data_IF_193450084013
#
_entry.id   IF_193450084013
#
_cell.length_a   1.000
_cell.length_b   1.000
_cell.length_c   1.000
_cell.angle_alpha   90.00
_cell.angle_beta   90.00
_cell.angle_gamma   90.00
#
_symmetry.space_group_name_H-M   'P 1'
#
loop_
_entity.id
_entity.type
_entity.pdbx_description
1 polymer ?
#
# COMPACT_ATOMS: atom_id res chain seq x y z
N UNK A 1 -42.32 56.83 49.83
CA UNK A 1 -40.85 56.95 48.62
C UNK A 1 -39.87 57.60 49.18
N UNK A 2 -38.84 56.60 49.26
CA UNK A 2 -37.60 57.07 48.41
C UNK A 2 -36.70 56.03 48.37
N UNK A 3 -35.61 55.77 47.68
CA UNK A 3 -35.46 54.73 47.07
C UNK A 3 -33.74 54.31 48.02
N UNK A 4 -33.74 52.97 48.27
CA UNK A 4 -32.28 52.64 49.06
C UNK A 4 -31.39 52.19 48.24
N UNK A 5 -30.30 53.08 47.72
CA UNK A 5 -29.25 52.70 46.80
C UNK A 5 -27.79 51.74 47.33
N UNK A 6 -28.16 50.66 47.25
CA UNK A 6 -27.31 49.62 47.48
C UNK A 6 -25.62 49.72 46.60
N UNK A 7 -24.92 50.42 47.61
CA UNK A 7 -23.66 50.28 47.03
C UNK A 7 -22.74 49.71 47.01
N UNK A 8 -22.52 48.24 46.15
CA UNK A 8 -21.52 47.44 46.27
C UNK A 8 -20.22 48.04 45.83
N UNK A 9 -19.51 48.55 46.92
CA UNK A 9 -18.07 48.82 46.81
C UNK A 9 -17.41 47.68 46.19
N UNK A 10 -17.09 46.74 45.61
CA UNK A 10 -15.87 45.66 44.71
C UNK A 10 -15.19 46.14 44.98
N UNK A 11 -14.33 45.50 46.05
CA UNK A 11 -12.85 45.87 46.63
C UNK A 11 -12.24 45.41 45.50
N UNK A 12 -10.76 46.38 45.03
CA UNK A 12 -10.10 46.16 43.70
C UNK A 12 -9.41 44.59 43.81
N UNK A 13 -9.17 44.38 45.03
CA UNK A 13 -8.30 43.04 45.17
C UNK A 13 -9.69 41.74 44.90
N UNK A 14 -11.16 41.98 44.56
CA UNK A 14 -11.99 41.07 44.15
C UNK A 14 -11.92 40.88 42.57
N UNK A 15 -11.87 42.79 42.53
CA UNK A 15 -11.70 42.39 40.39
C UNK A 15 -10.48 42.53 39.98
N UNK A 16 -9.65 41.94 40.95
CA UNK A 16 -8.27 41.90 40.09
C UNK A 16 -8.17 39.97 40.65
N UNK A 17 -8.81 39.31 41.42
CA UNK A 17 -9.09 37.67 41.36
C UNK A 17 -9.80 37.02 40.31
N UNK A 18 -10.92 37.95 40.03
CA UNK A 18 -11.94 37.46 38.82
C UNK A 18 -11.13 37.19 37.39
N UNK A 19 -10.27 38.79 37.07
CA UNK A 19 -9.75 38.98 36.03
C UNK A 19 -8.47 37.83 35.91
N UNK A 20 -8.01 37.59 36.97
CA UNK A 20 -6.50 36.75 36.65
C UNK A 20 -7.39 35.20 36.50
N UNK A 21 -8.42 34.74 37.04
CA UNK A 21 -9.23 33.33 36.62
C UNK A 21 -9.56 33.45 35.82
N UNK A 22 -9.63 34.75 34.63
CA UNK A 22 -10.55 34.58 33.25
C UNK A 22 -9.22 34.31 32.65
N UNK A 23 -7.80 35.22 33.11
CA UNK A 23 -6.59 34.56 32.33
C UNK A 23 -6.69 33.50 32.18
N UNK A 24 -6.51 32.74 33.61
CA UNK A 24 -6.20 31.30 33.68
C UNK A 24 -6.99 30.56 32.71
N UNK A 25 -8.50 30.83 32.86
CA UNK A 25 -9.10 30.20 32.07
C UNK A 25 -8.83 30.22 30.50
N UNK A 26 -8.26 31.00 29.82
CA UNK A 26 -8.27 31.40 28.45
C UNK A 26 -7.16 30.85 28.25
N UNK A 27 -5.58 30.91 28.69
CA UNK A 27 -4.77 30.50 28.85
C UNK A 27 -4.69 28.64 28.66
N UNK A 28 -5.69 28.40 29.16
CA UNK A 28 -5.84 26.69 29.42
C UNK A 28 -6.53 25.91 28.40
N UNK A 29 -7.09 27.14 27.53
CA UNK A 29 -7.97 27.24 25.96
C UNK A 29 -7.53 26.78 24.62
N UNK A 30 -6.43 27.53 25.07
CA UNK A 30 -5.07 27.90 24.08
C UNK A 30 -3.80 26.93 23.90
N UNK A 31 -4.48 25.75 24.56
CA UNK A 31 -3.69 24.37 24.37
C UNK A 31 -3.29 24.50 22.66
N UNK A 32 -1.54 25.15 22.97
CA UNK A 32 -0.70 25.14 22.08
C UNK A 32 -1.04 23.99 21.22
N UNK A 33 -1.79 24.55 19.45
CA UNK A 33 -1.88 23.33 18.75
C UNK A 33 0.08 22.89 18.32
N UNK A 34 0.67 22.51 18.78
CA UNK A 34 1.82 22.10 18.67
C UNK A 34 1.42 21.51 17.01
N UNK A 35 2.19 22.27 15.91
CA UNK A 35 2.41 21.72 14.41
C UNK A 35 2.90 20.10 14.74
N UNK A 36 2.53 19.59 15.13
CA UNK A 36 2.50 18.14 15.08
C UNK A 36 2.99 18.04 13.10
N UNK A 37 4.35 17.44 12.82
CA UNK A 37 4.47 17.34 11.63
C UNK A 37 3.61 16.35 10.63
N UNK A 38 3.26 16.31 9.36
CA UNK A 38 2.27 16.05 9.27
C UNK A 38 2.68 14.61 9.61
N UNK A 39 1.96 12.97 9.42
CA UNK A 39 1.63 12.03 9.14
C UNK A 39 2.16 11.57 7.53
N UNK A 40 3.41 11.38 7.49
CA UNK A 40 4.14 10.60 6.05
C UNK A 40 3.75 9.22 5.36
N UNK A 41 2.86 8.91 4.33
CA UNK A 41 2.81 7.70 4.04
C UNK A 41 3.29 7.26 2.89
N UNK A 42 4.17 6.99 2.25
CA UNK A 42 4.80 6.45 1.49
C UNK A 42 3.85 5.04 0.77
N UNK A 43 3.96 5.43 -0.67
CA UNK A 43 3.14 4.37 -0.90
C UNK A 43 3.81 4.47 -3.05
N UNK A 44 4.11 2.91 -3.37
CA UNK A 44 4.51 3.23 -5.10
C UNK A 44 3.06 3.60 -6.17
N UNK A 45 3.42 4.43 -6.86
CA UNK A 45 2.04 4.87 -7.38
C UNK A 45 1.42 3.78 -7.90
N UNK A 46 0.29 3.83 -7.42
CA UNK A 46 -0.85 3.26 -8.39
C UNK A 46 -2.22 3.37 -7.92
N UNK A 47 -3.20 3.02 -9.04
CA UNK A 47 -4.75 3.82 -8.69
C UNK A 47 -5.55 3.96 -7.13
N UNK A 48 -4.35 2.94 -6.06
CA UNK A 48 -4.90 2.90 -4.37
C UNK A 48 -4.96 4.37 -4.26
N UNK A 49 -3.84 5.12 -4.73
CA UNK A 49 -3.68 6.54 -4.10
C UNK A 49 -4.50 7.39 -3.95
N UNK A 50 -5.72 7.62 -5.11
CA UNK A 50 -7.23 7.83 -4.89
C UNK A 50 -7.66 7.98 -3.54
N UNK A 51 -7.90 6.33 -2.77
CA UNK A 51 -8.35 6.23 -1.79
C UNK A 51 -7.69 6.74 -0.50
N UNK A 52 -6.50 6.52 -0.63
CA UNK A 52 -5.38 7.26 0.11
C UNK A 52 -5.96 8.96 0.61
N UNK A 53 -5.92 9.59 -0.82
CA UNK A 53 -6.03 10.75 -0.55
C UNK A 53 -7.44 11.08 -0.10
N UNK A 54 -8.49 10.28 -0.30
CA UNK A 54 -9.89 10.12 0.68
C UNK A 54 -9.67 10.00 1.77
N UNK A 55 -9.23 8.99 2.63
CA UNK A 55 -8.51 8.96 3.69
C UNK A 55 -7.90 10.30 4.12
N UNK A 56 -6.96 10.57 3.89
CA UNK A 56 -6.26 11.52 4.24
C UNK A 56 -6.90 13.18 4.33
N UNK A 57 -7.87 13.45 2.98
CA UNK A 57 -8.90 14.53 3.44
C UNK A 57 -9.68 14.01 5.23
N UNK A 58 -10.38 13.15 5.24
CA UNK A 58 -11.37 12.68 6.41
C UNK A 58 -10.20 12.85 7.58
N UNK A 59 -8.70 11.91 7.39
CA UNK A 59 -8.47 12.30 8.60
C UNK A 59 -8.00 14.29 8.98
N UNK A 60 -7.55 15.20 8.20
CA UNK A 60 -7.43 16.34 7.89
C UNK A 60 -8.80 17.16 8.62
N UNK A 61 -9.84 16.77 8.72
CA UNK A 61 -11.25 17.00 9.27
C UNK A 61 -11.44 16.65 10.43
N UNK A 62 -10.26 15.21 10.96
CA UNK A 62 -10.35 15.32 12.68
C UNK A 62 -8.99 15.45 13.26
N UNK A 63 -8.45 17.09 12.80
CA UNK A 63 -7.20 17.32 12.94
C UNK A 63 -5.78 16.52 12.80
N UNK A 64 -5.92 15.50 12.33
CA UNK A 64 -4.44 14.54 11.68
C UNK A 64 -4.32 15.24 10.41
N UNK A 65 -3.28 15.96 9.88
CA UNK A 65 -2.52 16.39 8.79
C UNK A 65 -1.76 15.14 8.03
N UNK A 66 -1.43 14.74 6.50
CA UNK A 66 -0.74 13.56 6.36
C UNK A 66 -0.74 14.00 4.80
N UNK A 67 0.26 13.73 4.79
CA UNK A 67 1.24 13.95 3.37
C UNK A 67 1.50 12.30 2.75
N UNK A 68 0.78 12.03 1.82
CA UNK A 68 1.47 11.00 0.59
C UNK A 68 2.27 11.18 0.07
N UNK A 69 3.03 10.38 -0.11
CA UNK A 69 4.26 10.27 -0.66
C UNK A 69 4.46 8.98 -1.73
N UNK A 70 4.39 9.50 -3.10
CA UNK A 70 4.54 8.60 -4.46
C UNK A 70 5.98 8.32 -4.46
N UNK A 71 6.39 6.88 -4.76
CA UNK A 71 7.49 6.36 -5.45
C UNK A 71 7.16 5.56 -6.56
N UNK A 72 8.17 5.58 -7.97
CA UNK A 72 7.59 5.41 -9.01
C UNK A 72 8.04 3.68 -8.80
N UNK A 73 8.44 3.12 -8.03
CA UNK A 73 9.51 1.67 -7.79
C UNK A 73 8.73 1.61 -6.59
N UNK A 74 9.64 -0.30 -6.33
CA UNK A 74 9.55 -0.82 -5.10
C UNK A 74 10.45 -0.65 -3.82
N UNK A 75 11.58 -0.13 -4.84
CA UNK A 75 12.99 -0.44 -3.75
C UNK A 75 12.89 0.61 -2.80
N UNK A 76 12.64 2.00 -3.50
CA UNK A 76 12.94 3.38 -2.56
C UNK A 76 12.31 3.60 -1.49
N UNK A 77 10.73 2.76 -1.60
CA UNK A 77 9.94 2.72 -0.31
C UNK A 77 10.42 2.52 1.19
N UNK A 78 10.92 1.38 1.00
CA UNK A 78 11.85 0.97 2.24
C UNK A 78 13.20 1.39 2.61
N UNK A 79 13.50 2.41 1.68
CA UNK A 79 14.93 2.94 1.95
C UNK A 79 14.63 4.51 2.55
N UNK A 80 13.38 5.28 2.14
CA UNK A 80 13.12 6.06 2.92
C UNK A 80 12.47 5.97 4.14
N UNK A 81 11.72 4.74 4.40
CA UNK A 81 11.32 4.41 5.32
C UNK A 81 12.25 4.40 6.44
N UNK A 82 13.11 3.84 6.55
CA UNK A 82 14.65 3.88 7.52
C UNK A 82 15.23 4.60 7.47
N UNK A 83 15.40 5.56 6.70
CA UNK A 83 15.94 7.07 6.49
C UNK A 83 14.66 7.66 7.61
N UNK A 84 13.71 7.75 7.55
CA UNK A 84 12.45 8.40 8.11
C UNK A 84 11.95 9.35 7.54
N UNK A 85 12.23 9.14 6.69
CA UNK A 85 11.53 10.23 5.63
C UNK A 85 10.21 10.08 4.93
N UNK A 86 9.71 9.06 5.59
CA UNK A 86 8.74 8.48 5.81
C UNK A 86 8.15 7.81 6.91
N UNK A 87 7.28 7.82 7.86
CA UNK A 87 6.54 7.46 8.77
C UNK A 87 6.02 5.62 8.80
N UNK A 88 5.03 5.71 7.68
CA UNK A 88 4.87 4.46 7.79
C UNK A 88 4.78 4.33 5.96
N UNK A 89 4.97 2.56 5.28
CA UNK A 89 4.75 2.84 4.09
C UNK A 89 3.28 1.39 3.92
N UNK A 90 2.97 1.53 2.34
CA UNK A 90 1.86 0.67 2.24
C UNK A 90 1.54 0.34 0.91
N UNK A 91 2.86 -0.21 0.76
CA UNK A 91 3.11 -0.74 -0.96
C UNK A 91 3.26 -2.45 -1.14
N UNK A 92 3.39 -2.69 -0.06
CA UNK A 92 4.66 -3.97 -0.08
C UNK A 92 3.16 -5.14 0.88
N UNK A 93 3.51 -6.43 0.52
CA UNK A 93 2.87 -7.71 1.29
C UNK A 93 4.06 -8.55 2.39
N UNK A 94 3.68 -9.41 2.93
CA UNK A 94 4.62 -9.99 3.81
C UNK A 94 5.88 -10.91 3.30
N UNK A 95 5.69 -11.43 1.61
CA UNK A 95 6.51 -12.09 1.50
C UNK A 95 8.12 -10.86 1.42
N UNK A 96 7.56 -9.78 0.51
CA UNK A 96 8.32 -8.82 0.11
C UNK A 96 9.18 -8.16 1.12
N UNK A 97 8.16 -8.24 2.89
CA UNK A 97 8.50 -7.36 3.84
C UNK A 97 9.76 -7.81 4.49
N UNK A 98 9.43 -9.67 4.58
CA UNK A 98 10.60 -10.87 5.17
C UNK A 98 11.43 -10.48 3.95
N UNK A 99 11.78 -10.77 2.86
CA UNK A 99 12.81 -10.73 2.37
C UNK A 99 13.55 -8.90 2.36
N UNK A 100 13.00 -7.75 2.42
CA UNK A 100 13.38 -6.81 2.60
C UNK A 100 14.05 -6.50 3.75
N UNK A 101 13.85 -7.20 5.12
CA UNK A 101 14.79 -7.61 6.46
C UNK A 101 15.50 -8.18 6.58
N UNK A 102 15.44 -9.63 5.37
CA UNK A 102 16.39 -10.78 5.15
C UNK A 102 17.72 -9.52 4.40
N UNK A 103 17.18 -9.61 3.48
CA UNK A 103 18.55 -8.87 2.01
C UNK A 103 18.93 -7.25 2.99
N UNK A 104 17.71 -7.01 2.54
CA UNK A 104 17.85 -5.38 3.64
C UNK A 104 18.75 -4.78 4.76
N UNK A 105 18.76 -5.82 5.40
CA UNK A 105 19.17 -5.62 6.90
C UNK A 105 18.05 -4.68 7.85
N UNK A 106 16.85 -4.20 7.66
CA UNK A 106 15.56 -3.57 8.31
C UNK A 106 15.44 -4.96 9.17
N UNK A 107 14.75 -4.07 9.69
CA UNK A 107 13.83 -4.57 11.06
C UNK A 107 11.93 -3.75 10.76
N UNK A 108 11.93 -3.76 9.95
CA UNK A 108 10.08 -3.26 9.55
C UNK A 108 9.50 -4.06 10.12
N UNK A 109 7.98 -3.88 10.68
CA UNK A 109 7.02 -4.43 11.11
C UNK A 109 5.78 -3.99 10.52
N UNK A 110 5.12 -5.38 9.97
CA UNK A 110 3.38 -4.78 9.44
C UNK A 110 2.89 -4.78 10.70
N UNK A 111 2.20 -4.07 11.14
CA UNK A 111 1.24 -3.26 12.14
C UNK A 111 -0.78 -4.05 11.78
N UNK A 112 -0.64 -3.22 10.50
CA UNK A 112 -2.08 -4.23 9.98
C UNK A 112 -2.01 -4.72 8.42
N UNK A 113 -2.75 -5.47 8.47
CA UNK A 113 -3.19 -5.81 6.36
C UNK A 113 -3.93 -4.99 6.49
N UNK A 114 -4.12 -4.78 4.57
CA UNK A 114 -4.74 -3.98 3.42
C UNK A 114 -5.83 -4.24 2.68
N UNK A 115 -5.22 -4.05 1.57
CA UNK A 115 -6.24 -4.48 0.38
C UNK A 115 -4.69 -5.54 -0.24
N UNK A 116 -5.49 -6.90 -0.80
CA UNK A 116 -4.52 -7.17 -1.98
C UNK A 116 -5.28 -7.37 -3.34
N UNK A 117 -4.26 -7.27 -3.97
CA UNK A 117 -4.40 -7.19 -5.49
C UNK A 117 -3.51 -8.37 -6.12
N UNK A 118 -4.85 -9.02 -7.25
CA UNK A 118 -4.32 -9.90 -8.01
C UNK A 118 -3.52 -9.60 -8.98
N UNK A 119 -2.65 -10.54 -9.48
CA UNK A 119 -1.85 -10.56 -10.52
C UNK A 119 -2.21 -11.85 -11.36
N UNK A 120 -1.66 -11.38 -12.79
CA UNK A 120 -2.37 -12.54 -13.85
C UNK A 120 -1.28 -12.56 -14.83
N UNK A 121 -1.47 -13.79 -15.54
CA UNK A 121 -0.81 -14.00 -16.45
C UNK A 121 -1.50 -12.94 -17.85
N UNK A 122 -0.69 -12.55 -18.51
CA UNK A 122 -1.44 -11.52 -20.06
C UNK A 122 -0.49 -12.03 -20.85
N UNK A 123 -1.42 -11.95 -22.31
CA UNK A 123 -0.53 -11.62 -23.47
C UNK A 123 -1.42 -10.82 -24.37
N UNK A 124 -0.97 -9.91 -25.52
CA UNK A 124 -1.10 -9.64 -26.88
C UNK A 124 -1.30 -10.52 -27.97
N UNK A 125 -0.87 -11.52 -27.97
CA UNK A 125 -0.41 -12.42 -28.82
C UNK A 125 -0.97 -13.64 -28.82
N UNK A 126 -1.58 -14.00 -27.93
CA UNK A 126 -2.14 -15.25 -27.71
C UNK A 126 -3.70 -15.25 -27.00
N UNK A 127 -4.70 -15.79 -27.35
CA UNK A 127 -5.77 -16.08 -26.29
C UNK A 127 -5.72 -17.45 -25.16
N UNK A 128 -5.15 -18.45 -25.63
CA UNK A 128 -4.75 -19.74 -24.76
C UNK A 128 -3.60 -19.54 -24.54
N UNK A 129 -3.36 -20.56 -23.07
CA UNK A 129 -1.68 -21.46 -23.63
C UNK A 129 -1.33 -21.80 -24.39
N UNK A 130 -2.01 -22.66 -24.77
CA UNK A 130 -1.96 -23.79 -26.01
C UNK A 130 -1.63 -23.49 -27.14
N UNK A 131 -1.60 -21.91 -27.56
CA UNK A 131 -1.40 -21.25 -28.69
C UNK A 131 0.19 -20.73 -28.71
N UNK A 132 0.57 -20.67 -27.26
CA UNK A 132 2.24 -20.67 -26.99
C UNK A 132 3.30 -21.31 -27.77
N UNK A 133 3.88 -20.77 -28.91
CA UNK A 133 5.07 -21.85 -29.48
C UNK A 133 6.18 -22.31 -28.56
N UNK A 134 6.57 -23.40 -28.77
CA UNK A 134 8.42 -23.54 -28.90
C UNK A 134 9.33 -22.52 -28.21
N UNK A 135 9.87 -22.51 -27.52
CA UNK A 135 10.46 -21.08 -27.23
C UNK A 135 10.03 -19.65 -27.00
N UNK A 136 8.53 -19.64 -26.82
CA UNK A 136 7.83 -18.35 -26.52
C UNK A 136 8.33 -17.66 -24.70
N UNK A 137 8.61 -16.25 -25.01
CA UNK A 137 9.22 -15.11 -24.10
C UNK A 137 8.03 -15.13 -23.21
N UNK A 138 8.29 -15.81 -22.12
CA UNK A 138 7.53 -15.35 -21.09
C UNK A 138 8.29 -13.83 -19.92
N UNK A 139 7.65 -13.06 -20.12
CA UNK A 139 8.46 -12.51 -18.95
C UNK A 139 7.66 -12.68 -17.50
N UNK A 140 8.35 -12.38 -16.38
CA UNK A 140 8.27 -12.24 -14.93
C UNK A 140 8.85 -11.43 -14.10
N UNK A 141 8.48 -11.03 -12.99
CA UNK A 141 9.32 -9.87 -12.15
C UNK A 141 10.70 -10.44 -11.88
N UNK A 142 11.49 -9.54 -11.65
CA UNK A 142 12.98 -10.04 -11.28
C UNK A 142 13.41 -9.47 -10.01
N UNK A 143 12.18 -9.11 -8.92
CA UNK A 143 12.29 -9.50 -7.96
C UNK A 143 12.47 -10.88 -7.22
N UNK A 144 13.12 -11.42 -6.20
CA UNK A 144 12.94 -12.68 -5.99
C UNK A 144 11.66 -13.38 -5.10
N UNK A 145 11.07 -12.63 -4.53
CA UNK A 145 9.32 -13.12 -4.48
C UNK A 145 8.43 -12.83 -5.52
N UNK A 146 8.22 -11.48 -6.31
CA UNK A 146 7.77 -11.82 -6.99
C UNK A 146 7.99 -12.47 -8.10
N UNK A 147 9.24 -12.99 -8.56
CA UNK A 147 9.52 -13.64 -9.69
C UNK A 147 8.85 -15.18 -9.02
N UNK A 148 9.19 -15.75 -8.08
CA UNK A 148 8.72 -16.71 -7.58
C UNK A 148 7.17 -16.86 -7.53
N UNK A 149 6.56 -15.96 -6.89
CA UNK A 149 5.09 -15.59 -7.00
C UNK A 149 4.45 -15.71 -9.23
N UNK A 150 5.32 -15.65 -9.74
CA UNK A 150 5.03 -15.29 -11.50
C UNK A 150 5.56 -17.09 -12.06
N UNK A 151 6.32 -17.77 -11.62
CA UNK A 151 6.82 -19.10 -11.37
C UNK A 151 5.50 -20.07 -10.94
N UNK A 152 4.77 -19.67 -9.49
CA UNK A 152 3.78 -20.02 -9.37
C UNK A 152 2.86 -20.32 -10.09
N UNK A 153 2.29 -19.12 -10.39
CA UNK A 153 1.67 -18.97 -11.29
C UNK A 153 1.56 -19.33 -12.50
N UNK A 154 2.53 -19.87 -13.27
CA UNK A 154 3.20 -20.39 -14.96
C UNK A 154 2.89 -21.61 -14.16
N UNK A 155 3.36 -22.39 -13.40
CA UNK A 155 3.08 -23.88 -13.41
C UNK A 155 1.69 -24.05 -12.50
N UNK A 156 0.62 -23.25 -12.15
CA UNK A 156 -1.11 -23.59 -11.91
C UNK A 156 -1.36 -23.53 -13.04
N UNK A 157 -0.86 -22.48 -14.55
CA UNK A 157 -1.23 -22.59 -15.81
C UNK A 157 -0.63 -23.92 -16.50
N UNK A 158 0.04 -24.72 -15.88
CA UNK A 158 0.50 -26.14 -16.50
C UNK A 158 1.37 -26.01 -17.34
N UNK A 159 2.16 -24.75 -17.67
CA UNK A 159 3.21 -24.54 -18.60
C UNK A 159 4.84 -24.85 -18.02
N UNK A 160 4.68 -25.03 -16.62
CA UNK A 160 6.28 -25.09 -15.98
C UNK A 160 5.35 -26.01 -15.07
N UNK A 161 6.63 -27.40 -14.51
CA UNK A 161 6.72 -27.97 -13.09
C UNK A 161 7.87 -27.45 -12.06
N UNK A 162 7.77 -27.16 -11.53
CA UNK A 162 8.30 -26.68 -10.04
C UNK A 162 8.65 -27.59 -9.47
N UNK A 163 10.15 -27.81 -8.60
CA UNK A 163 10.48 -28.80 -8.03
C UNK A 163 9.33 -28.95 -6.72
N UNK A 164 9.02 -29.76 -6.13
CA UNK A 164 8.05 -30.38 -5.07
C UNK A 164 8.46 -29.32 -3.62
N UNK A 165 7.29 -28.96 -2.81
CA UNK A 165 7.12 -27.90 -2.17
C UNK A 165 7.60 -26.63 -2.53
N UNK A 166 8.06 -25.99 -3.63
CA UNK A 166 8.13 -24.89 -3.76
C UNK A 166 7.18 -24.07 -3.93
N UNK A 167 7.79 -22.41 -3.28
CA UNK A 167 6.56 -21.69 -3.05
C UNK A 167 7.15 -20.22 -3.86
N UNK A 168 6.78 -19.39 -2.67
CA UNK A 168 7.04 -17.55 -3.24
C UNK A 168 8.37 -17.43 -3.64
N UNK A 169 9.48 -18.18 -2.89
CA UNK A 169 10.87 -18.07 -2.98
C UNK A 169 11.47 -19.28 -4.49
N UNK A 170 10.94 -19.67 -5.23
CA UNK A 170 11.37 -20.35 -5.97
C UNK A 170 11.77 -19.54 -7.35
N UNK A 171 12.72 -20.08 -8.13
CA UNK A 171 13.97 -19.96 -8.93
C UNK A 171 13.61 -20.39 -10.49
N UNK A 172 13.94 -19.68 -11.55
CA UNK A 172 13.96 -20.63 -12.94
C UNK A 172 14.95 -21.79 -12.37
N UNK A 173 15.83 -22.01 -11.38
CA UNK A 173 16.68 -23.29 -11.38
C UNK A 173 15.72 -24.13 -10.38
N UNK A 174 14.87 -23.83 -10.06
CA UNK A 174 13.49 -24.96 -9.57
C UNK A 174 12.43 -25.26 -10.75
N UNK A 175 12.83 -24.72 -11.90
CA UNK A 175 12.09 -25.60 -12.70
C UNK A 175 12.38 -26.99 -12.99
N UNK A 176 11.61 -27.94 -13.32
CA UNK A 176 11.79 -29.74 -13.41
C UNK A 176 11.32 -30.17 -14.81
N UNK A 177 10.53 -29.36 -14.91
CA UNK A 177 9.66 -29.56 -16.22
C UNK A 177 9.46 -27.97 -16.77
N UNK A 178 10.01 -27.99 -18.43
CA UNK A 178 9.58 -27.04 -19.43
C UNK A 178 9.15 -27.44 -20.82
N UNK A 179 8.25 -28.07 -21.19
CA UNK A 179 7.90 -28.96 -22.06
C UNK A 179 7.90 -28.16 -23.76
N UNK A 180 7.77 -26.57 -23.08
CA UNK A 180 7.61 -26.14 -24.07
C UNK A 180 8.48 -24.66 -24.72
N UNK A 181 10.00 -25.22 -24.07
CA UNK A 181 11.17 -24.21 -23.90
C UNK A 181 11.05 -22.87 -23.33
N UNK A 182 10.18 -22.76 -22.63
CA UNK A 182 10.05 -21.45 -22.33
C UNK A 182 11.09 -20.55 -21.64
N UNK A 183 10.76 -19.22 -22.39
CA UNK A 183 12.47 -18.25 -22.03
C UNK A 183 11.72 -17.51 -21.54
N UNK A 184 12.68 -17.83 -19.88
CA UNK A 184 11.81 -16.58 -19.01
C UNK A 184 12.79 -15.64 -18.73
N UNK A 185 12.39 -14.36 -19.07
CA UNK A 185 12.76 -13.40 -18.72
C UNK A 185 12.36 -12.61 -17.77
N UNK A 186 13.02 -12.65 -16.76
CA UNK A 186 12.78 -11.16 -15.64
C UNK A 186 13.05 -9.81 -16.13
N UNK A 187 12.14 -8.90 -15.13
CA UNK A 187 12.02 -8.09 -15.74
C UNK A 187 12.06 -7.02 -14.83
N UNK A 188 12.16 -5.76 -14.03
CA UNK A 188 11.38 -4.83 -13.48
C UNK A 188 9.77 -4.55 -13.22
N UNK A 189 9.00 -4.75 -12.03
CA UNK A 189 7.55 -5.11 -12.65
C UNK A 189 7.05 -4.28 -12.96
N UNK A 190 7.33 -3.00 -12.67
CA UNK A 190 7.10 -1.41 -13.52
C UNK A 190 7.33 -1.51 -15.18
N UNK A 191 8.34 -2.74 -15.35
CA UNK A 191 7.89 -2.69 -16.83
C UNK A 191 7.06 -3.57 -17.95
N UNK A 192 6.81 -4.92 -16.70
CA UNK A 192 5.44 -5.56 -17.22
C UNK A 192 4.98 -5.40 -18.38
N UNK A 193 3.90 -4.22 -17.48
CA UNK A 193 2.91 -4.25 -18.65
C UNK A 193 3.45 -3.26 -20.05
N UNK A 194 4.31 -3.08 -20.04
CA UNK A 194 4.85 -2.30 -21.62
C UNK A 194 5.38 -3.49 -22.18
N UNK A 195 6.01 -4.26 -21.70
CA UNK A 195 6.43 -5.90 -22.29
C UNK A 195 5.93 -6.51 -23.29
N UNK A 196 4.36 -6.39 -22.92
CA UNK A 196 3.06 -7.12 -23.79
C UNK A 196 3.31 -7.10 -25.15
N UNK A 197 4.13 -6.00 -25.62
CA UNK A 197 4.19 -6.03 -27.20
C UNK A 197 5.55 -6.74 -27.79
N UNK A 198 6.31 -7.15 -27.27
CA UNK A 198 7.82 -7.64 -27.21
C UNK A 198 7.43 -9.17 -26.81
N UNK A 199 7.08 -9.59 -25.80
CA UNK A 199 7.02 -11.14 -25.40
C UNK A 199 5.54 -11.36 -25.50
N UNK A 200 5.61 -12.70 -25.52
CA UNK A 200 4.67 -14.15 -26.08
C UNK A 200 3.49 -13.71 -24.68
N UNK A 201 4.02 -14.10 -23.86
CA UNK A 201 3.23 -13.85 -22.33
C UNK A 201 3.74 -13.21 -20.91
N UNK A 202 3.43 -12.57 -20.27
CA UNK A 202 3.46 -11.71 -18.91
C UNK A 202 2.79 -11.83 -17.61
N UNK A 203 3.67 -12.05 -16.60
CA UNK A 203 3.47 -11.70 -15.43
C UNK A 203 3.09 -10.00 -15.33
N UNK A 204 1.59 -9.70 -14.70
CA UNK A 204 1.00 -8.79 -15.15
C UNK A 204 0.45 -7.74 -13.59
N UNK A 205 0.91 -6.84 -13.29
CA UNK A 205 -0.14 -6.60 -12.00
C UNK A 205 -0.99 -5.40 -12.87
N UNK A 206 -2.47 -5.42 -12.27
CA UNK A 206 -3.77 -4.93 -13.08
C UNK A 206 -3.54 -3.03 -12.45
N UNK A 207 -2.69 -2.91 -11.55
CA UNK A 207 -1.98 -1.74 -11.61
C UNK A 207 -1.45 -1.23 -12.66
N UNK A 208 -0.22 -1.50 -12.55
CA UNK A 208 0.62 -1.61 -13.90
C UNK A 208 0.08 -1.42 -15.14
N UNK A 209 -1.01 -2.60 -15.32
CA UNK A 209 -1.58 -2.61 -17.08
C UNK A 209 -2.74 -1.13 -16.77
N UNK A 210 -3.45 -0.81 -15.65
CA UNK A 210 -4.32 0.45 -15.73
C UNK A 210 -3.10 1.84 -16.00
N UNK A 211 -2.23 1.80 -15.75
CA UNK A 211 -1.63 2.91 -15.54
C UNK A 211 -0.86 3.15 -16.67
N UNK A 212 -0.56 1.83 -16.98
CA UNK A 212 0.31 2.01 -18.63
C UNK A 212 -0.97 2.44 -20.00
N UNK A 213 -1.64 1.52 -19.44
CA UNK A 213 -3.18 1.55 -20.80
C UNK A 213 -2.60 0.76 -21.87
N UNK A 214 -2.50 -0.49 -21.69
CA UNK A 214 -1.20 -0.99 -22.44
C UNK A 214 -2.59 -2.25 -22.84
N UNK A 215 -3.25 -2.67 -22.46
CA UNK A 215 -4.66 -3.67 -21.99
C UNK A 215 -5.21 -3.47 -21.32
N UNK A 216 -6.60 -4.32 -21.01
CA UNK A 216 -7.70 -4.50 -20.48
C UNK A 216 -7.22 -4.71 -19.23
N UNK A 217 -6.94 -4.31 -18.08
CA UNK A 217 -6.55 -5.07 -16.79
C UNK A 217 -7.10 -6.38 -16.15
N UNK A 218 -8.66 -6.63 -16.88
CA UNK A 218 -9.01 -7.60 -16.41
C UNK A 218 -9.24 -8.62 -17.53
N UNK A 219 -8.29 -8.89 -18.50
CA UNK A 219 -8.35 -9.44 -19.81
C UNK A 219 -7.08 -10.98 -19.75
N UNK A 220 -6.52 -11.02 -18.14
CA UNK A 220 -5.48 -12.10 -17.54
C UNK A 220 -6.37 -13.26 -18.51
N UNK A 221 -5.60 -14.11 -18.85
CA UNK A 221 -5.40 -15.23 -19.49
C UNK A 221 -5.82 -16.46 -17.89
N UNK A 222 -5.09 -15.96 -17.05
CA UNK A 222 -5.25 -16.34 -15.49
C UNK A 222 -4.81 -15.64 -14.18
N UNK A 223 -5.47 -15.51 -13.45
CA UNK A 223 -5.38 -14.48 -12.17
C UNK A 223 -5.10 -15.33 -11.18
N UNK A 224 -3.99 -15.32 -10.06
CA UNK A 224 -3.41 -15.90 -9.43
C UNK A 224 -4.87 -15.69 -7.90
N UNK A 225 -5.40 -15.19 -7.45
CA UNK A 225 -6.54 -14.74 -7.16
C UNK A 225 -6.34 -14.05 -5.79
N UNK A 226 -7.47 -13.93 -4.67
CA UNK A 226 -7.28 -13.36 -3.39
C UNK A 226 -7.28 -14.00 -2.02
N UNK A 227 -7.31 -15.62 -1.73
CA UNK A 227 -7.52 -16.00 -1.15
C UNK A 227 -6.13 -16.77 0.04
N UNK A 228 -5.12 -16.44 -0.88
CA UNK A 228 -3.55 -15.86 0.03
C UNK A 228 -3.46 -14.85 0.58
N UNK A 229 -3.73 -14.59 1.72
CA UNK A 229 -3.79 -13.48 2.16
C UNK A 229 -2.30 -13.12 3.00
N UNK A 230 -1.21 -13.83 2.62
CA UNK A 230 0.26 -13.75 2.80
C UNK A 230 0.64 -12.30 1.43
N UNK A 231 -0.47 -12.25 0.61
CA UNK A 231 -0.02 -10.96 -0.77
C UNK A 231 -0.78 -10.50 -0.31
N UNK A 232 -1.49 -9.83 1.13
CA UNK A 232 -2.18 -8.94 1.25
C UNK A 232 -1.49 -7.88 1.12
N UNK A 233 -1.32 -6.35 0.84
CA UNK A 233 -0.56 -5.66 1.05
C UNK A 233 -0.33 -4.62 2.57
N UNK A 234 0.50 -4.78 3.05
CA UNK A 234 1.02 -3.87 4.73
C UNK A 234 0.87 -2.74 4.60
N UNK A 235 0.15 -2.38 5.89
CA UNK A 235 1.03 -1.06 6.47
C UNK A 235 2.07 -1.50 7.40
N UNK A 236 3.03 -1.01 7.44
CA UNK A 236 4.71 -1.09 7.47
C UNK A 236 5.33 0.08 8.26
N UNK A 237 6.02 -0.46 9.14
CA UNK A 237 6.51 0.86 10.19
C UNK A 237 7.90 0.68 10.15
N UNK A 238 8.83 0.94 11.16
CA UNK A 238 9.64 1.08 11.85
C UNK A 238 9.63 0.07 13.37
N UNK A 239 10.38 -0.41 14.08
CA UNK A 239 9.88 -0.88 15.35
C UNK A 239 9.86 0.58 16.50
N UNK A 240 10.24 1.39 16.49
CA UNK A 240 10.13 2.70 17.08
C UNK A 240 8.26 3.32 16.95
N UNK A 241 7.90 3.23 15.58
CA UNK A 241 6.72 3.84 15.53
C UNK A 241 4.97 2.93 15.53
N UNK A 242 5.53 1.21 15.81
CA UNK A 242 4.54 0.49 16.10
C UNK A 242 3.39 0.97 16.65
N UNK A 243 3.35 1.86 17.54
CA UNK A 243 2.51 2.27 18.68
C UNK A 243 2.26 4.19 18.38
N UNK A 244 2.95 4.92 17.00
CA UNK A 244 2.55 5.77 17.22
C UNK A 244 0.69 5.94 16.48
N UNK A 245 0.10 6.31 17.72
CA UNK A 245 -1.35 6.57 17.75
C UNK A 245 -1.81 7.51 16.22
N UNK A 246 -1.31 8.28 15.83
CA UNK A 246 -1.31 9.28 14.27
C UNK A 246 -1.69 7.97 13.06
N UNK A 247 -0.71 7.53 12.86
CA UNK A 247 -0.58 5.66 11.91
C UNK A 247 -2.12 5.02 12.50
N UNK A 248 -2.15 4.47 13.55
CA UNK A 248 -3.65 3.51 14.14
C UNK A 248 -4.67 4.39 13.33
N UNK A 249 -4.74 5.89 14.00
CA UNK A 249 -6.05 6.08 13.64
C UNK A 249 -6.32 7.00 11.85
N UNK A 250 -5.32 6.94 11.09
CA UNK A 250 -5.16 6.69 9.96
C UNK A 250 -5.68 5.44 9.35
N UNK A 251 -5.07 4.45 9.90
CA UNK A 251 -5.30 3.35 9.43
C UNK A 251 -6.68 2.80 9.54
N UNK A 252 -7.15 3.39 10.88
CA UNK A 252 -8.70 3.60 11.31
C UNK A 252 -9.76 3.81 10.11
N UNK A 253 -9.39 4.98 9.92
CA UNK A 253 -10.12 5.71 8.68
C UNK A 253 -10.09 4.97 7.23
N UNK A 254 -8.93 5.04 6.86
CA UNK A 254 -9.04 4.65 5.68
C UNK A 254 -9.58 2.82 5.61
N UNK A 255 -9.36 2.27 6.62
CA UNK A 255 -10.52 0.78 6.87
C UNK A 255 -11.80 0.81 6.85
N UNK A 256 -12.11 1.87 7.35
CA UNK A 256 -13.35 1.75 8.22
C UNK A 256 -14.38 3.01 7.38
N UNK A 257 -13.76 3.89 6.01
CA UNK A 257 -14.09 5.13 5.51
C UNK A 257 -15.45 4.08 4.56
N UNK A 258 -16.41 4.38 4.26
CA UNK A 258 -17.00 4.20 3.09
C UNK A 258 -16.56 4.92 1.83
N UNK A 259 -16.13 6.01 2.28
CA UNK A 259 -16.07 6.71 1.02
C UNK A 259 -14.45 5.87 0.37
N UNK A 260 -13.49 5.92 1.53
CA UNK A 260 -12.25 4.85 0.89
C UNK A 260 -12.60 4.13 0.21
N UNK A 261 -13.56 3.01 0.70
CA UNK A 261 -14.13 2.08 -0.11
C UNK A 261 -14.39 2.31 -1.57
N UNK A 262 -15.52 2.86 -1.42
CA UNK A 262 -16.16 3.14 -3.23
C UNK A 262 -15.02 3.58 -3.46
N UNK A 263 -13.75 4.74 -3.33
CA UNK A 263 -12.71 4.91 -3.85
C UNK A 263 -11.94 3.74 -4.76
N UNK A 264 -11.74 2.64 -3.84
CA UNK A 264 -11.00 1.36 -3.68
C UNK A 264 -11.89 0.51 -5.21
N UNK A 265 -13.49 0.17 -4.81
CA UNK A 265 -13.91 -0.26 -5.86
C UNK A 265 -13.74 0.43 -7.58
N UNK A 266 -14.09 1.65 -7.24
CA UNK A 266 -13.75 2.99 -8.77
C UNK A 266 -12.29 2.13 -9.00
N UNK A 267 -11.05 2.09 -8.59
CA UNK A 267 -10.23 2.11 -8.97
C UNK A 267 -9.65 1.07 -9.48
N UNK A 268 -10.48 -0.54 -9.02
CA UNK A 268 -10.56 -1.83 -8.85
C UNK A 268 -11.38 -2.82 -9.32
N UNK A 269 -12.46 -2.11 -9.05
CA UNK A 269 -13.69 -3.64 -9.65
C UNK A 269 -13.26 -5.01 -8.87
N UNK A 270 -12.97 -5.74 -9.92
CA UNK A 270 -13.25 -6.91 -8.85
C UNK A 270 -11.61 -7.57 -8.90
N UNK A 271 -10.96 -6.82 -9.22
CA UNK A 271 -9.46 -7.26 -9.15
C UNK A 271 -8.80 -6.72 -8.06
N UNK A 272 -9.46 -6.54 -6.71
CA UNK A 272 -9.02 -6.56 -5.33
C UNK A 272 -10.14 -7.51 -4.61
N UNK A 273 -9.23 -7.36 -3.47
CA UNK A 273 -10.04 -7.86 -2.27
C UNK A 273 -9.90 -6.59 -0.70
N UNK A 274 -10.36 -7.22 0.21
CA UNK A 274 -10.18 -6.64 1.39
C UNK A 274 -9.22 -7.65 1.99
N UNK A 275 -8.29 -7.43 2.87
CA UNK A 275 -7.89 -8.18 4.37
C UNK A 275 -7.88 -7.71 5.64
N UNK A 276 -8.41 -6.85 5.90
CA UNK A 276 -9.24 -6.31 7.21
C UNK A 276 -10.33 -6.76 7.74
#
# INVERSE_FOLDING_TARGET
>A
MLHAVFSARLSAGRVARLLAAALLGVALLNGARADTAPLKIGISTSPQIEALKVAAKEAKAQGLDVRIVEFTDWNTPNAALANKDIDVNYFQHIPFLENANKQGGYNFVSIAPGTIMKIGLYSKKVKSFSELKDGAKVAIANDPVNGGRGLLLLQRAGLIKLKPGADYRATTHDIVSNPKHLKIIPLEASQLARSLDDVDLAQGYPSFIKLAGTTDPNSALLFDGTENKIFAIQWVVRPDSVNDPRIRKFIAIYQQSPAVRRALDNAFGSLYAIAW
#
